data_IF_506027410480
#
_entry.id   IF_506027410480
#
_cell.length_a   1.000
_cell.length_b   1.000
_cell.length_c   1.000
_cell.angle_alpha   90.00
_cell.angle_beta   90.00
_cell.angle_gamma   90.00
#
_symmetry.space_group_name_H-M   'P 1'
#
loop_
_entity.id
_entity.type
_entity.pdbx_description
1 polymer ?
#
# COMPACT_ATOMS: atom_id res chain seq x y z
N UNK A 1 -18.01 -3.41 26.51
CA UNK A 1 -17.19 -3.19 25.01
C UNK A 1 -16.73 -4.23 24.62
N UNK A 2 -17.11 -4.81 23.34
CA UNK A 2 -16.35 -5.83 23.20
C UNK A 2 -14.63 -5.62 22.97
N UNK A 3 -13.78 -6.25 22.97
CA UNK A 3 -12.45 -5.81 22.91
C UNK A 3 -12.43 -5.99 21.23
N UNK A 4 -11.57 -5.28 21.03
CA UNK A 4 -11.79 -5.16 18.97
C UNK A 4 -9.87 -5.79 18.97
N UNK A 5 -10.07 -6.48 17.78
CA UNK A 5 -9.01 -7.52 18.14
C UNK A 5 -8.33 -7.21 16.52
N UNK A 6 -7.38 -7.45 16.39
CA UNK A 6 -6.40 -7.00 15.89
C UNK A 6 -6.25 -8.91 15.07
N UNK A 7 -6.43 -8.94 13.22
CA UNK A 7 -6.19 -10.11 12.68
C UNK A 7 -5.46 -10.85 12.98
N UNK A 8 -5.88 -12.38 13.49
CA UNK A 8 -4.85 -12.98 13.55
C UNK A 8 -4.47 -13.45 12.16
N UNK A 9 -2.95 -13.98 12.26
CA UNK A 9 -2.28 -14.56 10.88
C UNK A 9 -2.95 -15.93 11.00
N UNK A 10 -2.97 -16.79 9.69
CA UNK A 10 -3.38 -17.66 9.51
C UNK A 10 -1.90 -18.58 9.03
N UNK A 11 -2.12 -19.97 9.19
CA UNK A 11 -0.76 -20.56 9.36
C UNK A 11 -0.07 -20.44 8.34
N UNK A 12 -1.02 -20.26 6.70
CA UNK A 12 -0.21 -19.82 5.51
C UNK A 12 1.00 -18.98 5.68
N UNK A 13 -0.15 -18.10 6.29
CA UNK A 13 0.46 -16.43 6.81
C UNK A 13 1.84 -16.88 7.59
N UNK A 14 1.90 -17.48 8.98
CA UNK A 14 2.91 -18.22 9.52
C UNK A 14 3.90 -18.34 8.66
N UNK A 15 3.48 -19.46 7.94
CA UNK A 15 4.51 -20.13 7.39
C UNK A 15 5.60 -19.33 6.06
N UNK A 16 4.72 -18.77 5.72
CA UNK A 16 5.24 -17.70 4.68
C UNK A 16 6.51 -16.49 5.02
N UNK A 17 6.10 -16.34 6.61
CA UNK A 17 6.88 -15.17 7.55
C UNK A 17 7.93 -16.36 7.79
N UNK A 18 7.53 -17.69 8.43
CA UNK A 18 8.70 -18.21 8.74
C UNK A 18 9.98 -18.77 7.58
N UNK A 19 9.60 -18.64 6.52
CA UNK A 19 10.02 -19.18 4.42
C UNK A 19 11.43 -17.82 4.52
N UNK A 20 10.78 -16.52 4.87
CA UNK A 20 11.65 -15.18 5.01
C UNK A 20 12.35 -15.28 5.79
N UNK A 21 12.11 -15.86 7.19
CA UNK A 21 13.14 -15.92 8.20
C UNK A 21 14.60 -16.41 7.71
N UNK A 22 13.86 -17.97 7.54
CA UNK A 22 14.98 -18.17 6.91
C UNK A 22 15.60 -18.23 6.27
N UNK A 23 15.07 -17.42 4.86
CA UNK A 23 16.41 -16.69 3.76
C UNK A 23 16.54 -15.41 4.66
N UNK A 24 16.05 -14.80 5.03
CA UNK A 24 16.72 -13.62 5.79
C UNK A 24 18.39 -14.45 6.52
N UNK A 25 18.53 -14.78 7.43
CA UNK A 25 19.54 -15.76 7.97
C UNK A 25 20.19 -16.26 6.71
N UNK A 26 20.30 -17.04 5.73
CA UNK A 26 21.24 -17.47 5.05
C UNK A 26 21.53 -17.02 3.99
N UNK A 27 21.15 -15.26 3.57
CA UNK A 27 20.74 -14.61 2.73
C UNK A 27 20.47 -15.16 1.54
N UNK A 28 19.56 -15.74 1.40
CA UNK A 28 18.57 -15.89 0.22
C UNK A 28 17.94 -15.47 -0.41
N UNK A 29 18.08 -14.15 -1.33
CA UNK A 29 17.21 -13.89 -2.14
C UNK A 29 15.62 -13.69 -1.97
N UNK A 30 14.54 -13.31 -1.30
CA UNK A 30 13.09 -13.84 -1.25
C UNK A 30 12.46 -12.95 -1.68
N UNK A 31 10.95 -12.93 -2.81
CA UNK A 31 9.66 -11.96 -2.81
C UNK A 31 8.71 -13.10 -2.25
N UNK A 32 7.88 -12.12 -1.45
CA UNK A 32 6.75 -12.27 -0.57
C UNK A 32 5.46 -11.25 -0.32
N UNK A 33 4.57 -11.73 -1.00
CA UNK A 33 3.42 -11.44 -0.52
C UNK A 33 2.37 -11.68 0.51
N UNK A 34 1.60 -10.78 1.58
CA UNK A 34 0.61 -10.71 2.38
C UNK A 34 -0.67 -10.09 2.58
N UNK A 35 -1.86 -10.93 2.32
CA UNK A 35 -3.08 -9.75 2.27
C UNK A 35 -2.97 -9.33 3.55
N UNK A 36 -4.30 -8.26 3.14
CA UNK A 36 -4.57 -7.14 3.96
C UNK A 36 -5.07 -8.24 5.82
N UNK A 37 -6.17 -9.50 5.34
CA UNK A 37 -6.66 -10.22 5.87
C UNK A 37 -5.59 -10.98 6.99
N UNK A 38 -4.58 -10.90 6.44
CA UNK A 38 -3.30 -11.61 6.79
C UNK A 38 -3.82 -13.42 7.23
N UNK A 39 -4.93 -13.80 5.61
CA UNK A 39 -5.07 -15.38 5.63
C UNK A 39 -4.24 -16.03 4.72
N UNK A 40 -4.22 -15.09 3.93
CA UNK A 40 -3.12 -15.56 2.65
C UNK A 40 -1.72 -14.45 1.95
N UNK A 41 -1.15 -15.71 1.95
CA UNK A 41 0.30 -15.33 1.34
C UNK A 41 1.77 -16.11 0.85
N UNK A 42 2.30 -15.41 0.22
CA UNK A 42 3.13 -16.73 -1.25
C UNK A 42 4.77 -16.04 -0.68
N UNK A 43 5.64 -16.95 -0.90
CA UNK A 43 6.80 -16.22 -1.51
C UNK A 43 7.63 -16.97 -1.90
N UNK A 44 8.51 -16.53 -2.50
CA UNK A 44 9.31 -17.05 -3.90
C UNK A 44 10.63 -17.15 -3.63
N UNK A 45 11.40 -18.14 -3.33
CA UNK A 45 12.95 -18.30 -3.42
C UNK A 45 13.59 -17.67 -4.35
N UNK A 46 14.73 -16.99 -4.27
CA UNK A 46 15.66 -16.62 -5.90
C UNK A 46 15.05 -16.01 -6.83
N UNK A 47 13.60 -15.55 -6.45
CA UNK A 47 12.56 -15.65 -8.33
C UNK A 47 13.47 -14.74 -9.59
N UNK A 48 14.35 -14.27 -9.12
CA UNK A 48 15.30 -13.37 -10.01
C UNK A 48 16.12 -13.78 -10.64
N UNK A 49 16.65 -15.24 -9.97
CA UNK A 49 18.19 -15.97 -11.17
C UNK A 49 17.10 -17.69 -11.46
N UNK A 50 15.92 -17.92 -10.23
CA UNK A 50 15.11 -18.87 -10.58
C UNK A 50 13.60 -18.29 -10.98
N UNK A 51 13.19 -17.94 -11.78
CA UNK A 51 12.23 -17.15 -12.36
C UNK A 51 11.31 -18.58 -12.80
N UNK A 52 10.29 -18.75 -12.31
CA UNK A 52 9.25 -19.87 -12.04
C UNK A 52 7.60 -19.15 -12.97
N UNK A 53 7.55 -17.68 -13.37
CA UNK A 53 6.62 -17.20 -14.23
C UNK A 53 5.31 -17.11 -13.28
N UNK A 54 5.44 -17.61 -11.60
CA UNK A 54 4.30 -17.50 -10.84
C UNK A 54 4.23 -16.22 -10.26
N UNK A 55 5.29 -15.17 -10.34
CA UNK A 55 5.61 -13.75 -9.90
C UNK A 55 6.17 -12.88 -10.63
N UNK A 56 5.57 -11.95 -11.02
CA UNK A 56 6.32 -11.02 -11.47
C UNK A 56 6.73 -10.16 -10.92
N UNK A 57 8.02 -8.96 -10.57
CA UNK A 57 7.70 -7.65 -10.25
C UNK A 57 8.99 -6.92 -10.54
N UNK A 58 9.13 -5.75 -10.31
CA UNK A 58 9.94 -4.69 -10.44
C UNK A 58 9.70 -3.77 -9.58
N UNK A 59 10.88 -3.72 -8.29
CA UNK A 59 11.14 -3.22 -7.40
C UNK A 59 12.85 -2.48 -7.34
N UNK A 60 12.95 -0.93 -6.45
CA UNK A 60 14.07 -0.55 -6.50
C UNK A 60 15.61 -1.47 -6.15
N UNK A 61 14.95 -2.34 -5.44
CA UNK A 61 16.26 -3.42 -5.41
C UNK A 61 16.48 -4.85 -6.17
N UNK A 62 15.19 -5.03 -7.25
CA UNK A 62 15.71 -5.51 -8.04
C UNK A 62 14.35 -6.02 -8.73
N UNK A 63 14.57 -6.86 -9.80
CA UNK A 63 13.18 -7.30 -11.13
C UNK A 63 13.58 -8.55 -11.34
N UNK A 64 12.44 -9.12 -11.56
CA UNK A 64 12.03 -10.52 -12.49
C UNK A 64 12.39 -9.80 -13.76
N UNK A 65 12.44 -11.26 -14.87
CA UNK A 65 12.22 -11.01 -16.55
C UNK A 65 11.14 -10.12 -16.67
N UNK A 66 11.08 -10.02 -17.42
CA UNK A 66 9.05 -9.30 -17.79
C UNK A 66 8.48 -10.37 -18.24
N UNK A 67 6.93 -10.60 -17.90
CA UNK A 67 6.32 -11.63 -18.45
C UNK A 67 5.94 -11.72 -20.32
N UNK A 68 5.68 -12.54 -20.87
CA UNK A 68 4.97 -12.58 -21.99
C UNK A 68 3.77 -11.76 -22.33
N UNK A 69 3.74 -10.51 -23.30
CA UNK A 69 2.66 -9.44 -23.20
C UNK A 69 3.14 -8.81 -24.03
N UNK A 70 2.09 -7.44 -24.39
CA UNK A 70 2.49 -6.21 -25.04
C UNK A 70 2.37 -4.72 -24.64
N UNK A 71 3.18 -4.33 -25.01
CA UNK A 71 3.38 -2.88 -24.39
C UNK A 71 2.36 -1.90 -25.23
N UNK A 72 1.57 -1.13 -24.24
CA UNK A 72 0.38 0.01 -25.37
C UNK A 72 0.04 0.63 -24.75
N UNK A 73 -0.65 1.77 -25.13
CA UNK A 73 -2.07 2.41 -24.45
C UNK A 73 -3.16 1.65 -24.23
N UNK A 74 -2.96 1.48 -22.79
CA UNK A 74 -4.66 0.21 -22.38
C UNK A 74 -5.49 1.47 -21.99
N UNK A 75 -6.48 1.23 -22.53
CA UNK A 75 -8.20 1.80 -22.32
C UNK A 75 -9.31 0.97 -21.09
N UNK A 76 -9.55 1.71 -20.30
CA UNK A 76 -10.25 1.43 -19.73
C UNK A 76 -11.51 1.96 -19.50
N UNK A 77 -12.61 1.02 -19.42
CA UNK A 77 -13.46 1.86 -19.56
C UNK A 77 -14.36 1.53 -18.08
N UNK A 78 -15.05 2.54 -16.94
CA UNK A 78 -15.28 2.15 -16.09
C UNK A 78 -17.05 1.81 -15.56
N UNK A 79 -16.98 1.25 -14.76
CA UNK A 79 -18.40 1.13 -14.51
C UNK A 79 -18.64 1.57 -12.51
N UNK A 80 -18.20 2.61 -12.33
CA UNK A 80 -18.62 2.66 -10.91
C UNK A 80 -19.38 2.63 -10.42
N UNK A 81 -19.95 2.04 -9.03
CA UNK A 81 -21.05 2.35 -8.38
C UNK A 81 -21.61 4.13 -7.93
N UNK A 82 -22.93 3.90 -8.03
CA UNK A 82 -23.27 5.52 -7.62
C UNK A 82 -23.15 6.20 -6.04
N UNK A 83 -22.73 7.30 -6.45
CA UNK A 83 -22.51 8.24 -5.35
C UNK A 83 -23.55 7.63 -3.98
N UNK A 84 -24.82 7.39 -4.09
CA UNK A 84 -25.95 6.80 -3.45
C UNK A 84 -25.40 5.51 -2.28
N UNK A 85 -24.43 4.76 -2.92
CA UNK A 85 -24.17 3.32 -2.51
C UNK A 85 -22.85 3.67 -1.53
N UNK A 86 -22.03 4.39 -2.21
CA UNK A 86 -20.69 5.29 -1.44
C UNK A 86 -21.21 5.86 -0.38
N UNK A 87 -22.09 6.56 -0.05
CA UNK A 87 -22.53 7.73 1.03
C UNK A 87 -23.21 6.40 1.79
N UNK A 88 -23.83 5.64 1.81
CA UNK A 88 -24.07 4.68 2.92
C UNK A 88 -22.94 3.66 3.94
N UNK A 89 -21.72 3.49 2.88
CA UNK A 89 -20.43 3.20 3.34
C UNK A 89 -19.56 4.34 3.81
N UNK A 90 -19.30 5.44 3.52
CA UNK A 90 -19.06 6.41 4.43
C UNK A 90 -19.84 7.02 5.53
N UNK A 91 -21.03 6.88 5.60
CA UNK A 91 -21.92 7.36 6.29
C UNK A 91 -21.42 6.20 8.13
N UNK A 92 -21.18 5.13 7.43
CA UNK A 92 -20.61 4.14 8.83
C UNK A 92 -19.58 4.70 8.96
N UNK A 93 -18.39 5.15 8.57
CA UNK A 93 -16.86 5.28 8.91
C UNK A 93 -17.15 6.80 9.66
N UNK A 94 -18.57 7.19 8.89
CA UNK A 94 -18.27 8.71 9.95
C UNK A 94 -19.20 8.97 11.14
N UNK A 95 -20.23 8.16 11.36
CA UNK A 95 -19.99 7.86 12.59
C UNK A 95 -19.00 7.44 13.77
N UNK A 96 -18.62 6.19 13.45
CA UNK A 96 -17.29 5.75 14.03
C UNK A 96 -16.51 7.19 14.43
N UNK A 97 -15.72 8.10 13.40
CA UNK A 97 -15.41 9.03 13.81
C UNK A 97 -16.06 9.68 14.90
N UNK A 98 -17.38 10.42 14.38
CA UNK A 98 -17.96 11.13 15.40
C UNK A 98 -18.05 10.70 17.10
N UNK A 99 -18.12 9.14 17.17
CA UNK A 99 -18.47 8.51 18.26
C UNK A 99 -16.99 8.17 18.95
N UNK A 100 -15.84 8.83 18.15
CA UNK A 100 -14.78 8.70 19.07
C UNK A 100 -13.76 6.98 18.46
N UNK A 101 -14.15 6.55 17.65
CA UNK A 101 -14.18 4.84 17.36
C UNK A 101 -12.88 5.00 16.67
N UNK A 102 -12.69 5.77 15.80
CA UNK A 102 -11.08 6.40 15.10
C UNK A 102 -11.26 7.52 14.61
N UNK A 103 -9.93 8.00 14.04
CA UNK A 103 -9.70 9.68 14.04
C UNK A 103 -9.33 9.45 12.46
N UNK A 104 -9.29 8.50 11.42
CA UNK A 104 -8.58 8.48 10.21
C UNK A 104 -9.07 7.15 9.91
N UNK A 105 -9.99 6.34 9.04
CA UNK A 105 -9.83 5.32 8.58
C UNK A 105 -10.06 5.48 6.85
N UNK A 106 -9.47 4.57 6.53
CA UNK A 106 -9.79 4.35 4.88
C UNK A 106 -10.92 3.61 4.34
N UNK A 107 -11.69 4.13 3.26
CA UNK A 107 -12.90 3.73 2.67
C UNK A 107 -11.97 3.23 1.28
N UNK A 108 -12.76 2.40 0.52
CA UNK A 108 -12.15 1.44 -0.49
C UNK A 108 -13.19 1.40 -1.37
N UNK A 109 -13.01 1.52 -2.78
CA UNK A 109 -13.54 0.68 -4.09
C UNK A 109 -13.59 -0.24 -4.41
N UNK A 110 -14.52 -0.75 -4.82
CA UNK A 110 -13.87 -1.73 -6.01
C UNK A 110 -15.02 -2.03 -7.48
N UNK A 111 -14.57 -0.55 -7.97
CA UNK A 111 -15.12 -0.48 -9.70
C UNK A 111 -14.69 -1.50 -10.18
N UNK A 112 -16.24 -2.19 -11.20
CA UNK A 112 -15.99 -2.99 -12.63
C UNK A 112 -14.99 -2.28 -13.62
N UNK A 113 -14.20 -3.07 -14.11
CA UNK A 113 -13.91 -2.14 -15.20
C UNK A 113 -13.62 -3.36 -16.86
N UNK A 114 -13.95 -2.52 -17.49
CA UNK A 114 -13.55 -3.45 -18.95
C UNK A 114 -12.58 -3.32 -19.37
N UNK A 115 -11.30 -4.03 -19.88
CA UNK A 115 -10.26 -3.44 -20.77
C UNK A 115 -10.22 -5.37 -21.55
N UNK A 116 -9.15 -4.44 -22.97
CA UNK A 116 -9.21 -5.87 -24.22
C UNK A 116 -7.65 -5.81 -23.44
N UNK A 117 -7.12 -5.35 -22.49
CA UNK A 117 -5.36 -5.75 -22.22
C UNK A 117 -5.65 -6.50 -20.76
N UNK A 118 -4.56 -7.76 -20.89
CA UNK A 118 -4.50 -9.22 -19.69
C UNK A 118 -3.74 -8.26 -18.59
N UNK A 119 -3.35 -8.99 -17.54
CA UNK A 119 -2.59 -8.17 -16.76
C UNK A 119 -1.36 -8.11 -16.65
N UNK A 120 -0.64 -9.27 -17.70
CA UNK A 120 0.64 -8.82 -18.42
C UNK A 120 0.78 -7.64 -18.92
N UNK A 121 -0.07 -7.41 -19.99
CA UNK A 121 -0.17 -6.10 -20.99
C UNK A 121 -0.31 -4.53 -19.59
N UNK A 122 -0.73 -4.86 -19.10
CA UNK A 122 -1.45 -3.69 -18.09
C UNK A 122 0.20 -4.20 -17.20
N UNK A 123 0.72 -4.73 -16.77
CA UNK A 123 1.91 -4.80 -16.26
C UNK A 123 2.88 -4.23 -16.93
N UNK A 124 3.29 -4.68 -18.06
CA UNK A 124 4.13 -4.18 -19.15
C UNK A 124 3.94 -2.84 -19.51
N UNK A 125 3.11 -2.12 -19.94
CA UNK A 125 2.43 -1.26 -19.67
C UNK A 125 2.65 0.32 -19.08
N UNK A 126 2.36 -0.11 -17.75
CA UNK A 126 2.49 0.92 -16.15
C UNK A 126 3.67 1.15 -15.82
N UNK A 127 4.31 2.00 -15.41
CA UNK A 127 5.46 2.96 -14.79
C UNK A 127 4.90 2.73 -12.81
N UNK A 128 5.89 2.44 -12.31
CA UNK A 128 5.45 3.16 -10.99
C UNK A 128 6.91 2.17 -10.31
N UNK A 129 7.05 2.59 -8.84
CA UNK A 129 8.41 2.10 -7.84
C UNK A 129 8.16 0.44 -7.81
N UNK A 130 6.99 0.28 -7.29
CA UNK A 130 6.93 -0.81 -7.19
C UNK A 130 5.52 -1.60 -7.72
N UNK A 131 5.86 -2.38 -9.04
CA UNK A 131 4.93 -2.90 -9.79
C UNK A 131 5.61 -4.90 -9.42
N UNK A 132 3.94 -5.47 -9.05
CA UNK A 132 3.99 -6.31 -8.59
C UNK A 132 2.47 -7.12 -10.00
N UNK A 133 2.91 -8.46 -10.37
CA UNK A 133 2.26 -8.85 -11.01
C UNK A 133 1.76 -10.65 -10.77
N UNK A 134 1.06 -10.76 -10.24
CA UNK A 134 0.50 -11.99 -9.41
C UNK A 134 -0.60 -13.44 -10.27
N UNK A 135 -0.29 -13.64 -11.95
CA UNK A 135 -0.57 -13.77 -13.16
C UNK A 135 -2.02 -14.44 -12.54
N UNK A 136 -3.03 -14.09 -13.43
CA UNK A 136 -4.56 -14.65 -13.39
C UNK A 136 -5.51 -14.02 -11.93
N UNK A 137 -4.51 -13.13 -11.07
CA UNK A 137 -4.86 -12.60 -9.88
C UNK A 137 -4.42 -11.42 -10.09
N UNK A 138 -3.78 -10.17 -10.11
CA UNK A 138 -4.06 -9.19 -10.25
C UNK A 138 -2.42 -8.87 -10.67
N UNK A 139 -2.58 -7.01 -10.91
CA UNK A 139 -1.44 -6.42 -11.17
C UNK A 139 -1.87 -5.38 -10.59
N UNK A 140 -0.39 -5.10 -9.83
CA UNK A 140 -0.50 -3.72 -8.58
C UNK A 140 0.75 -3.08 -8.91
N UNK A 141 0.81 -1.49 -9.61
CA UNK A 141 1.94 -0.46 -9.67
C UNK A 141 1.83 0.91 -8.97
N UNK A 142 2.40 0.46 -7.34
CA UNK A 142 2.35 1.41 -5.95
C UNK A 142 3.57 2.40 -6.27
N UNK A 143 2.84 3.21 -5.37
CA UNK A 143 4.39 4.28 -5.44
C UNK A 143 4.72 4.55 -4.15
N UNK A 144 3.82 3.27 -3.38
CA UNK A 144 3.82 3.60 -1.76
C UNK A 144 5.25 2.57 -1.05
N UNK A 145 5.88 2.97 -1.03
CA UNK A 145 6.88 1.99 0.30
C UNK A 145 6.34 1.63 1.70
N UNK A 146 6.22 0.76 2.15
CA UNK A 146 5.49 0.31 3.15
C UNK A 146 6.25 0.14 4.48
N UNK A 147 8.18 -0.52 4.13
CA UNK A 147 9.28 -0.34 4.95
C UNK A 147 10.27 -1.08 4.41
N UNK A 148 11.04 -0.13 4.61
CA UNK A 148 12.66 -0.37 4.01
C UNK A 148 13.83 -0.69 5.78
N UNK A 149 14.33 -1.97 5.06
CA UNK A 149 15.52 -2.20 6.46
C UNK A 149 16.58 -2.80 5.85
N UNK A 150 17.29 -2.02 6.03
CA UNK A 150 18.75 -1.74 5.56
C UNK A 150 19.60 -1.72 6.74
N UNK A 151 20.55 -2.71 6.37
CA UNK A 151 21.37 -2.99 7.92
C UNK A 151 20.50 -2.81 9.28
N UNK A 152 21.05 -1.89 10.44
CA UNK A 152 19.76 -2.06 11.26
C UNK A 152 18.66 -1.08 11.02
N UNK A 153 18.95 0.05 10.29
CA UNK A 153 17.84 1.36 10.02
C UNK A 153 16.63 0.80 9.37
N UNK A 154 15.42 0.38 9.85
CA UNK A 154 14.15 0.35 9.65
C UNK A 154 13.64 1.92 9.28
N UNK A 155 13.00 2.20 8.08
CA UNK A 155 12.55 3.10 7.57
C UNK A 155 11.17 3.19 7.02
N UNK A 156 10.58 3.97 7.38
CA UNK A 156 9.22 4.39 6.12
C UNK A 156 9.09 5.79 6.23
N UNK A 157 8.28 6.01 4.60
CA UNK A 157 8.34 7.48 3.90
C UNK A 157 6.88 7.43 3.45
N UNK A 158 5.91 8.22 4.84
CA UNK A 158 4.40 8.53 4.20
C UNK A 158 4.63 9.71 3.45
N UNK A 159 3.80 9.56 2.22
CA UNK A 159 3.38 10.31 1.55
C UNK A 159 2.08 11.16 1.74
N UNK A 160 1.73 12.25 1.74
CA UNK A 160 0.36 12.76 1.43
C UNK A 160 0.57 14.49 1.04
N UNK A 161 0.00 15.14 -0.41
CA UNK A 161 -0.23 15.89 -0.74
C UNK A 161 0.17 15.83 -1.94
N UNK A 162 0.00 16.01 -3.00
CA UNK A 162 0.65 16.51 -4.26
C UNK A 162 0.14 17.73 -4.87
N UNK A 163 1.00 18.20 -6.02
CA UNK A 163 0.34 19.88 -6.43
C UNK A 163 1.48 19.51 -7.90
N UNK A 164 0.94 20.40 -9.37
CA UNK A 164 1.51 20.12 -10.29
C UNK A 164 2.47 21.25 -10.29
N UNK A 165 3.83 20.84 -11.08
CA UNK A 165 5.04 21.18 -10.10
C UNK A 165 4.91 22.97 -11.30
N UNK A 166 4.60 22.37 -12.62
CA UNK A 166 4.13 23.50 -13.53
C UNK A 166 3.65 25.14 -12.89
N UNK A 167 2.84 24.47 -11.65
CA UNK A 167 2.26 25.87 -11.40
C UNK A 167 3.46 26.85 -10.28
N UNK A 168 2.91 28.21 -10.72
CA UNK A 168 4.07 29.13 -9.52
C UNK A 168 4.09 28.74 -8.22
N UNK A 169 4.98 28.97 -7.73
CA UNK A 169 5.54 28.49 -6.48
C UNK A 169 4.77 27.10 -6.03
N UNK A 170 5.01 26.38 -6.56
CA UNK A 170 3.90 24.89 -6.04
C UNK A 170 4.54 24.31 -4.89
N UNK A 171 6.00 24.78 -4.57
CA UNK A 171 6.50 23.49 -3.65
C UNK A 171 6.06 25.10 -2.13
N UNK A 172 5.97 26.20 -2.47
CA UNK A 172 5.33 26.84 -1.25
C UNK A 172 4.01 26.30 -1.06
N UNK A 173 3.30 26.77 -2.05
CA UNK A 173 1.45 26.15 -2.20
C UNK A 173 1.62 24.89 -1.37
N UNK A 174 2.19 23.86 -1.62
CA UNK A 174 1.80 22.58 -1.33
C UNK A 174 2.43 22.60 0.32
N UNK A 175 3.49 23.10 0.88
CA UNK A 175 3.98 23.18 1.95
C UNK A 175 3.35 23.78 2.94
N UNK A 176 2.48 25.03 2.27
CA UNK A 176 1.45 26.13 2.89
C UNK A 176 -0.38 25.49 3.41
N UNK A 177 -0.18 24.51 2.29
CA UNK A 177 -1.72 23.89 2.48
C UNK A 177 -1.97 23.29 3.81
N UNK A 178 -3.03 24.31 4.63
CA UNK A 178 -3.08 23.78 5.25
C UNK A 178 -3.95 22.41 5.95
N UNK A 179 -4.98 21.92 4.73
CA UNK A 179 -5.33 20.57 4.94
C UNK A 179 -4.57 19.56 4.92
N UNK A 180 -4.01 19.59 3.52
CA UNK A 180 -2.94 18.56 3.40
C UNK A 180 -1.44 18.29 4.90
N UNK A 181 -1.35 19.45 4.91
CA UNK A 181 -0.10 20.28 6.38
C UNK A 181 -1.36 19.20 7.30
N UNK A 182 -2.56 19.09 7.65
CA UNK A 182 -2.90 18.51 8.56
C UNK A 182 -3.27 16.73 8.98
N UNK A 183 -3.62 16.24 7.54
CA UNK A 183 -3.22 15.50 7.14
C UNK A 183 -1.77 14.15 7.34
N UNK A 184 -0.73 15.51 6.75
CA UNK A 184 0.42 14.97 6.91
C UNK A 184 1.25 15.00 8.22
N UNK A 185 0.96 15.49 8.80
CA UNK A 185 1.14 15.46 10.36
C UNK A 185 0.42 14.24 10.83
N UNK A 186 -1.05 13.96 10.66
CA UNK A 186 -1.60 12.88 11.28
C UNK A 186 -0.86 11.30 10.87
N UNK A 187 -0.76 11.47 9.61
CA UNK A 187 -0.14 10.04 9.04
C UNK A 187 1.42 9.69 9.69
N UNK A 188 2.47 10.78 9.65
CA UNK A 188 3.62 11.33 10.16
C UNK A 188 3.18 10.43 11.75
N UNK A 189 2.93 10.93 12.48
CA UNK A 189 2.44 10.53 13.75
C UNK A 189 1.88 9.18 13.95
N UNK A 190 1.05 8.97 13.16
CA UNK A 190 0.69 7.35 13.32
C UNK A 190 1.79 6.13 12.55
N UNK A 191 2.86 6.38 11.77
CA UNK A 191 3.76 5.97 11.45
C UNK A 191 4.91 5.62 12.04
N UNK A 192 5.02 7.05 12.96
CA UNK A 192 6.03 7.20 14.30
C UNK A 192 5.53 6.06 15.46
N UNK A 193 3.86 5.94 15.86
CA UNK A 193 3.71 4.85 16.59
C UNK A 193 3.85 3.92 16.09
N UNK A 194 3.34 3.20 15.31
CA UNK A 194 3.33 2.00 14.69
C UNK A 194 5.12 1.94 14.41
N UNK A 195 6.29 2.08 14.09
CA UNK A 195 7.81 1.73 14.48
C UNK A 195 7.62 1.76 15.72
N UNK A 196 7.58 2.41 16.78
CA UNK A 196 7.65 2.72 18.26
C UNK A 196 7.65 0.90 18.80
N UNK A 197 6.41 0.44 18.35
CA UNK A 197 6.07 -0.78 18.28
C UNK A 197 7.40 -2.11 18.40
N UNK A 198 8.28 -1.62 17.30
CA UNK A 198 9.11 -3.14 16.54
C UNK A 198 10.88 -2.20 16.46
N UNK A 199 10.74 -1.08 16.52
CA UNK A 199 12.16 -0.66 16.99
C UNK A 199 12.76 0.39 18.12
N UNK A 200 13.60 0.94 17.98
CA UNK A 200 14.20 1.67 19.10
C UNK A 200 15.22 3.20 18.50
N UNK A 201 14.89 4.13 19.09
CA UNK A 201 14.96 5.33 18.91
C UNK A 201 14.79 5.98 17.85
N UNK A 202 12.74 5.97 17.48
CA UNK A 202 12.35 6.16 16.57
C UNK A 202 12.12 7.86 16.33
N UNK A 203 12.88 8.23 15.11
CA UNK A 203 12.72 9.58 14.57
C UNK A 203 11.91 10.05 13.72
N UNK A 204 11.71 11.34 13.36
CA UNK A 204 11.36 11.84 12.00
C UNK A 204 12.89 12.51 11.68
N UNK A 205 13.04 11.75 10.53
CA UNK A 205 14.67 11.96 10.07
C UNK A 205 14.45 13.05 8.85
N UNK A 206 13.10 13.08 8.25
CA UNK A 206 13.31 14.10 7.35
C UNK A 206 11.58 14.60 7.05
N UNK A 207 11.40 16.09 7.50
CA UNK A 207 9.75 16.40 7.21
C UNK A 207 9.29 17.32 6.45
N UNK A 208 8.38 16.75 5.81
CA UNK A 208 7.72 17.55 4.75
C UNK A 208 8.72 18.03 3.44
N UNK A 209 9.70 16.98 3.49
CA UNK A 209 10.31 16.67 1.68
C UNK A 209 9.56 16.85 0.63
N UNK A 210 9.99 17.72 -0.61
CA UNK A 210 9.19 17.40 -1.61
C UNK A 210 10.38 16.56 -2.52
N UNK A 211 9.44 16.08 -3.36
CA UNK A 211 9.98 15.16 -4.70
C UNK A 211 9.48 15.25 -5.43
N UNK A 212 10.02 15.24 -6.92
CA UNK A 212 9.84 15.27 -8.22
C UNK A 212 8.88 13.91 -8.63
N UNK A 213 7.79 13.96 -8.95
CA UNK A 213 6.97 12.61 -9.72
C UNK A 213 6.76 12.75 -10.86
N UNK A 214 7.19 12.09 -12.08
CA UNK A 214 7.26 12.39 -13.32
C UNK A 214 6.06 11.40 -13.83
N UNK A 215 4.94 12.26 -14.30
CA UNK A 215 3.49 11.19 -14.95
C UNK A 215 3.46 12.18 -16.36
N UNK A 216 2.48 10.79 -16.86
CA UNK A 216 2.16 11.15 -18.71
C UNK A 216 1.34 12.02 -18.99
N UNK A 217 1.23 13.23 -17.92
CA UNK A 217 0.12 14.18 -17.31
C UNK A 217 1.42 15.60 -17.20
N UNK A 218 1.95 15.33 -16.57
CA UNK A 218 3.33 16.08 -16.36
C UNK A 218 3.96 16.02 -15.19
N UNK A 219 4.75 16.93 -14.40
CA UNK A 219 5.61 16.94 -13.14
C UNK A 219 4.60 17.06 -12.16
N UNK A 220 4.59 15.91 -11.32
CA UNK A 220 3.91 16.58 -10.16
C UNK A 220 4.82 16.47 -9.05
N UNK A 221 5.13 18.00 -7.89
CA UNK A 221 5.64 17.35 -6.54
C UNK A 221 5.01 16.83 -5.45
N UNK A 222 5.38 15.91 -4.60
CA UNK A 222 4.69 15.24 -3.62
C UNK A 222 5.65 15.74 -2.66
N UNK A 223 5.02 15.90 -1.28
CA UNK A 223 5.12 15.88 -0.11
C UNK A 223 5.40 14.81 0.59
N UNK A 224 6.45 14.41 1.24
CA UNK A 224 6.56 13.29 1.90
C UNK A 224 7.52 13.85 3.03
N UNK A 225 7.41 12.42 4.16
CA UNK A 225 8.99 12.78 5.06
C UNK A 225 9.07 11.17 5.58
N UNK A 226 10.32 11.15 5.91
CA UNK A 226 11.07 9.81 6.35
C UNK A 226 11.03 9.70 8.01
N UNK A 227 10.90 8.65 8.79
CA UNK A 227 10.47 8.17 9.43
C UNK A 227 11.74 6.70 10.11
N UNK A 228 12.65 6.78 10.78
CA UNK A 228 13.72 5.87 11.53
C UNK A 228 13.84 5.54 12.29
N UNK A 229 14.35 4.59 12.53
CA UNK A 229 14.17 3.42 14.32
C UNK A 229 15.36 2.82 13.66
N UNK A 230 15.82 1.76 14.76
CA UNK A 230 16.94 1.13 14.69
C UNK A 230 16.12 -0.44 15.53
N UNK A 231 16.55 -1.57 14.43
CA UNK A 231 16.09 -2.70 14.94
C UNK A 231 17.75 -3.72 14.74
N UNK A 232 17.96 -4.56 15.79
CA UNK A 232 18.85 -5.46 15.68
C UNK A 232 18.89 -6.54 15.27
N UNK A 233 18.93 -6.54 13.86
CA UNK A 233 18.70 -7.83 13.18
C UNK A 233 19.86 -9.21 13.17
N UNK A 234 20.78 -8.48 14.81
CA UNK A 234 22.82 -9.65 14.33
C UNK A 234 22.15 -10.42 15.85
N UNK A 235 20.99 -9.80 16.64
CA UNK A 235 20.13 -10.64 17.80
C UNK A 235 20.08 -11.94 17.18
N UNK A 236 20.39 -13.04 17.89
CA UNK A 236 19.77 -14.26 17.70
C UNK A 236 17.87 -14.34 18.09
N UNK A 237 17.99 -13.76 18.86
CA UNK A 237 16.30 -12.97 18.97
C UNK A 237 15.50 -12.69 17.90
N UNK A 238 16.18 -12.10 16.77
CA UNK A 238 15.63 -11.46 15.63
C UNK A 238 14.36 -12.24 14.93
N UNK A 239 13.39 -11.81 14.79
CA UNK A 239 12.35 -12.59 14.23
C UNK A 239 11.73 -11.59 13.66
N UNK A 240 11.51 -11.66 12.06
CA UNK A 240 10.73 -10.94 11.01
C UNK A 240 9.45 -11.06 10.84
N UNK A 241 8.83 -12.21 11.23
CA UNK A 241 7.38 -11.62 12.09
C UNK A 241 6.75 -10.68 13.11
N UNK A 242 7.80 -10.81 14.23
CA UNK A 242 7.62 -9.80 15.17
C UNK A 242 7.91 -8.64 15.03
N UNK A 243 8.40 -8.17 13.82
CA UNK A 243 8.72 -6.68 13.10
C UNK A 243 7.66 -6.88 12.16
N UNK A 244 7.31 -7.76 11.17
CA UNK A 244 6.05 -7.18 10.40
C UNK A 244 4.86 -7.58 10.79
N UNK A 245 4.25 -7.98 11.84
CA UNK A 245 3.04 -8.27 12.28
C UNK A 245 2.37 -6.72 13.14
N UNK A 246 2.92 -6.61 13.51
CA UNK A 246 2.76 -5.54 14.67
C UNK A 246 2.21 -4.34 13.64
N UNK A 247 3.11 -3.66 12.71
CA UNK A 247 2.71 -3.02 11.52
C UNK A 247 1.60 -2.91 10.83
N UNK A 248 1.09 -4.48 10.63
CA UNK A 248 0.01 -4.99 9.95
C UNK A 248 -1.50 -4.91 10.40
N UNK A 249 -2.21 -4.36 9.13
CA UNK A 249 -2.20 -4.14 7.94
C UNK A 249 -1.74 -2.66 8.17
N UNK A 250 -1.01 -2.30 6.80
CA UNK A 250 -0.33 -0.67 7.03
C UNK A 250 -1.39 0.12 7.66
N UNK A 251 -0.90 1.41 8.59
CA UNK A 251 -1.69 2.49 9.15
C UNK A 251 -2.07 3.14 8.23
N UNK A 252 -1.35 3.60 7.04
CA UNK A 252 -1.49 4.30 6.01
C UNK A 252 -2.96 3.72 5.13
N UNK A 253 -3.06 2.57 5.21
CA UNK A 253 -4.31 2.50 4.36
C UNK A 253 -5.62 1.64 5.17
N UNK A 254 -5.14 1.28 6.84
CA UNK A 254 -6.08 1.07 7.62
C UNK A 254 -6.38 2.31 8.24
N UNK A 255 -6.09 2.66 9.56
CA UNK A 255 -6.12 3.90 10.29
C UNK A 255 -6.17 4.02 10.91
N UNK A 256 -6.36 4.61 12.55
CA UNK A 256 -6.43 4.64 13.81
C UNK A 256 -7.57 5.11 14.93
N UNK A 257 -7.44 4.24 16.22
CA UNK A 257 -6.86 3.37 16.61
C UNK A 257 -6.89 2.35 15.25
N UNK A 258 -6.07 1.14 15.34
CA UNK A 258 -5.91 0.16 14.53
C UNK A 258 -7.02 -0.58 14.37
N UNK A 259 -7.21 -1.53 15.66
CA UNK A 259 -8.13 -2.77 15.88
C UNK A 259 -9.71 -2.30 15.54
N UNK A 260 -10.44 -1.38 16.19
CA UNK A 260 -11.25 -0.29 16.30
C UNK A 260 -11.57 0.21 14.50
N UNK A 261 -10.60 0.36 14.19
CA UNK A 261 -10.97 1.04 12.80
C UNK A 261 -10.94 -0.14 11.72
N UNK A 262 -10.54 -0.78 11.67
CA UNK A 262 -10.38 -2.62 11.20
C UNK A 262 -12.23 -2.79 11.03
N UNK A 263 -12.76 -3.20 12.16
CA UNK A 263 -13.78 -3.19 12.28
C UNK A 263 -15.04 -2.31 11.83
N UNK A 264 -14.59 -0.77 11.78
CA UNK A 264 -15.73 -0.31 11.02
C UNK A 264 -15.77 -0.08 9.19
N UNK A 265 -14.35 -0.38 9.36
CA UNK A 265 -13.93 -0.82 7.66
C UNK A 265 -14.96 -2.36 7.04
N UNK A 266 -14.93 -3.15 7.83
CA UNK A 266 -15.16 -4.29 7.45
C UNK A 266 -16.61 -4.15 7.44
N UNK A 267 -17.57 -3.11 8.15
CA UNK A 267 -18.98 -2.64 8.30
C UNK A 267 -19.61 -2.23 7.38
N UNK A 268 -18.43 -1.41 6.87
CA UNK A 268 -19.09 -0.36 5.82
C UNK A 268 -18.22 -0.73 4.45
N UNK A 269 -17.35 -1.59 3.99
CA UNK A 269 -17.02 -2.40 3.28
C UNK A 269 -17.79 -3.83 2.74
N UNK A 270 -17.98 -4.77 3.98
CA UNK A 270 -18.60 -5.73 3.71
C UNK A 270 -18.17 -6.74 2.64
N UNK A 271 -16.84 -6.85 2.48
CA UNK A 271 -16.01 -7.09 1.15
C UNK A 271 -14.65 -7.39 2.25
N UNK A 272 -14.14 -8.60 1.82
CA UNK A 272 -12.40 -8.67 2.17
C UNK A 272 -11.73 -7.91 1.18
N UNK A 273 -10.93 -7.34 1.47
CA UNK A 273 -9.98 -6.28 0.76
C UNK A 273 -8.82 -7.48 -0.23
N UNK A 274 -8.42 -8.84 0.19
CA UNK A 274 -7.58 -9.77 -0.17
C UNK A 274 -6.27 -8.86 -0.36
N UNK A 275 -5.28 -8.95 -1.34
CA UNK A 275 -3.96 -8.65 -1.95
C UNK A 275 -4.26 -7.15 -1.77
N UNK A 276 -5.42 -6.76 -2.50
CA UNK A 276 -5.59 -4.97 -2.10
C UNK A 276 -5.29 -4.74 -1.29
N UNK A 277 -4.81 -3.28 -0.96
CA UNK A 277 -4.19 -3.09 0.47
C UNK A 277 -3.35 -3.86 1.13
N UNK A 278 -2.51 -5.17 1.12
CA UNK A 278 -2.22 -5.93 1.76
C UNK A 278 -0.36 -5.48 1.42
N UNK A 279 0.60 -6.15 1.28
CA UNK A 279 1.90 -5.84 1.35
C UNK A 279 3.32 -6.83 0.25
N UNK A 280 3.38 -6.68 -0.28
CA UNK A 280 4.66 -7.02 -1.10
C UNK A 280 5.96 -6.92 -0.33
N UNK A 281 7.01 -7.48 -0.65
CA UNK A 281 8.44 -7.31 -0.10
C UNK A 281 9.54 -8.11 -1.00
N UNK A 282 10.29 -7.48 -0.96
CA UNK A 282 11.42 -7.96 -1.76
C UNK A 282 12.80 -7.98 -0.59
N UNK A 283 13.37 -9.02 -0.50
CA UNK A 283 14.37 -9.20 0.19
C UNK A 283 15.78 -9.39 -0.30
N UNK A 284 16.66 -8.39 -1.15
CA UNK A 284 17.73 -9.30 -2.14
C UNK A 284 18.89 -9.74 -1.53
N UNK A 285 18.76 -10.59 -0.28
CA UNK A 285 20.24 -11.04 0.25
C UNK A 285 20.74 -10.65 1.56
N UNK A 286 20.31 -8.82 1.29
CA UNK A 286 20.78 -8.34 2.51
C UNK A 286 19.75 -7.65 3.16
N UNK A 287 19.36 -6.41 2.17
CA UNK A 287 18.35 -5.36 2.82
C UNK A 287 17.05 -5.96 2.35
N UNK A 288 16.06 -5.27 2.67
CA UNK A 288 14.48 -5.49 2.55
C UNK A 288 13.99 -4.43 2.19
N UNK A 289 13.27 -4.48 0.79
CA UNK A 289 12.17 -3.46 0.63
C UNK A 289 10.20 -3.79 0.40
N UNK A 290 10.07 -3.14 1.23
CA UNK A 290 8.27 -3.54 0.68
C UNK A 290 7.48 -2.22 0.43
N UNK A 291 6.73 -2.88 -0.31
CA UNK A 291 5.36 -1.91 -0.98
C UNK A 291 3.92 -1.96 -0.26
N UNK A 292 3.11 -1.13 -0.25
CA UNK A 292 1.48 -1.59 0.20
C UNK A 292 1.19 -1.67 -1.29
N UNK A 293 0.29 -2.63 -0.97
CA UNK A 293 -0.45 -2.98 -2.71
C UNK A 293 -1.76 -2.17 -3.09
N UNK A 294 -1.35 -1.10 -3.66
CA UNK A 294 -2.28 0.30 -4.06
C UNK A 294 -2.22 0.08 -5.62
N UNK A 295 -2.91 1.24 -6.12
CA UNK A 295 -3.49 1.37 -7.78
C UNK A 295 -2.77 -0.06 -8.04
N UNK A 296 -4.38 -0.97 -8.48
CA UNK A 296 -4.56 -2.28 -8.21
C UNK A 296 -5.47 -2.53 -9.33
N UNK A 297 -5.42 -3.60 -9.81
CA UNK A 297 -6.37 -4.13 -10.57
C UNK A 297 -6.35 -5.44 -10.59
N UNK A 298 -7.44 -5.80 -10.46
CA UNK A 298 -7.79 -7.38 -10.01
C UNK A 298 -8.81 -8.07 -10.75
N UNK A 299 -8.10 -9.40 -11.42
CA UNK A 299 -8.91 -10.52 -12.38
C UNK A 299 -10.08 -11.42 -11.16
N UNK A 300 -11.10 -11.94 -11.20
CA UNK A 300 -11.65 -12.73 -10.56
C UNK A 300 -11.30 -14.03 -11.58
N UNK A 301 -11.53 -15.28 -10.76
CA UNK A 301 -11.68 -16.54 -11.42
C UNK A 301 -12.69 -16.47 -12.50
N UNK A 302 -13.96 -15.83 -12.54
CA UNK A 302 -15.17 -16.06 -14.05
C UNK A 302 -14.16 -15.08 -14.88
N UNK A 303 -12.83 -14.51 -14.76
CA UNK A 303 -12.52 -13.48 -16.09
C UNK A 303 -12.49 -12.10 -15.82
N UNK A 304 -13.86 -11.42 -15.14
CA UNK A 304 -13.75 -10.05 -14.59
C UNK A 304 -13.02 -9.25 -13.94
N UNK A 305 -12.49 -7.90 -14.49
CA UNK A 305 -11.96 -7.02 -13.98
C UNK A 305 -12.31 -6.16 -12.85
N UNK A 306 -11.72 -5.61 -11.88
CA UNK A 306 -11.71 -4.27 -11.13
C UNK A 306 -10.87 -3.83 -10.88
N UNK A 307 -10.91 -2.33 -11.18
CA UNK A 307 -9.88 -1.71 -9.98
C UNK A 307 -10.36 -1.43 -8.75
N UNK A 308 -9.36 -1.50 -7.96
CA UNK A 308 -9.28 -1.23 -6.54
C UNK A 308 -8.80 0.47 -5.98
N UNK A 309 -9.19 1.49 -5.83
CA UNK A 309 -9.05 2.53 -4.99
C UNK A 309 -9.85 2.82 -3.94
N UNK A 310 -9.16 4.01 -3.25
CA UNK A 310 -9.44 4.10 -2.10
C UNK A 310 -9.03 5.88 -1.62
N UNK A 311 -10.05 5.92 -0.42
CA UNK A 311 -9.12 7.57 0.61
C UNK A 311 -9.41 7.29 2.02
N UNK A 312 -8.50 8.15 2.72
CA UNK A 312 -8.44 7.99 3.60
C UNK A 312 -9.95 9.23 4.68
N UNK A 313 -10.49 8.68 4.93
CA UNK A 313 -11.70 9.36 5.49
C UNK A 313 -11.49 10.06 6.71
N UNK A 314 -11.50 11.02 7.37
CA UNK A 314 -11.64 11.87 8.43
C UNK A 314 -12.58 12.68 9.19
N UNK A 315 -12.91 13.22 9.90
CA UNK A 315 -14.25 13.68 11.09
C UNK A 315 -14.43 15.15 9.59
N UNK A 316 -13.58 15.70 9.20
CA UNK A 316 -13.55 16.34 8.34
C UNK A 316 -13.96 16.53 6.70
N UNK A 317 -13.67 14.98 6.31
CA UNK A 317 -14.08 14.59 5.25
C UNK A 317 -15.53 14.93 4.90
N UNK A 318 -15.92 14.95 3.30
CA UNK A 318 -17.25 15.41 2.52
C UNK A 318 -16.99 14.36 1.86
N UNK A 319 -18.26 13.52 1.60
CA UNK A 319 -18.80 12.20 0.85
C UNK A 319 -18.45 12.75 -0.34
N UNK A 320 -19.06 13.44 -1.23
CA UNK A 320 -18.75 13.52 -2.57
C UNK A 320 -17.32 13.82 -3.01
N UNK A 321 -16.79 14.38 -2.10
CA UNK A 321 -15.25 14.91 -2.25
C UNK A 321 -14.36 13.79 -2.61
N UNK A 322 -14.49 12.89 -1.72
CA UNK A 322 -14.35 11.51 -1.45
C UNK A 322 -14.49 10.28 -2.18
N UNK A 323 -15.82 10.64 -2.30
CA UNK A 323 -15.65 9.52 -3.97
C UNK A 323 -15.35 10.16 -4.85
N UNK A 324 -15.28 11.36 -5.41
CA UNK A 324 -14.49 11.56 -6.88
C UNK A 324 -12.84 11.53 -6.69
N UNK A 325 -12.30 11.54 -5.37
CA UNK A 325 -11.32 11.50 -5.44
C UNK A 325 -10.63 9.82 -5.41
N UNK A 326 -11.63 8.68 -4.82
CA UNK A 326 -11.71 7.40 -5.42
C UNK A 326 -11.34 7.05 -6.73
N UNK A 327 -12.25 8.03 -7.32
CA UNK A 327 -12.31 7.44 -8.45
C UNK A 327 -11.25 8.41 -9.94
N UNK A 328 -10.57 9.24 -9.29
CA UNK A 328 -9.55 9.93 -9.99
C UNK A 328 -8.37 9.08 -10.01
N UNK A 329 -8.24 8.26 -8.57
CA UNK A 329 -6.93 7.33 -8.68
C UNK A 329 -7.19 6.30 -9.65
N UNK A 330 -8.69 6.04 -10.47
CA UNK A 330 -8.81 5.19 -10.97
C UNK A 330 -7.30 5.23 -12.36
N UNK A 331 -6.46 4.63 -13.14
CA UNK A 331 -5.20 5.43 -13.95
C UNK A 331 -4.73 4.34 -14.02
N UNK A 332 -3.77 3.65 -14.95
CA UNK A 332 -2.75 3.53 -15.18
C UNK A 332 -1.94 4.24 -15.33
N UNK A 333 -0.81 4.10 -14.52
CA UNK A 333 0.77 5.27 -15.10
C UNK A 333 1.40 4.97 -16.39
N UNK A 334 1.52 6.06 -17.05
CA UNK A 334 2.31 5.85 -18.20
C UNK A 334 3.53 5.96 -18.13
N UNK A 335 4.32 5.23 -18.86
CA UNK A 335 5.67 5.94 -19.46
C UNK A 335 5.37 7.63 -19.98
#
# INVERSE_FOLDING_TARGET
MKHATLPSPSAEVLAVLAQLQRAMRVGTPCFFLLDFELQEGHCYLDPIHQPTGEIFFDFPAGKTPDPEGKKGAIELSLQPEGLERYSQRFSIIQQGLQQGDSFLANLTLKTPISTTAGLEDIYLSSHATYRILLPGRFVSFSPECFITLRGEELSTHPMKGTIDASLPHAADLLRSDYKEGCEHHTIVDLMRNDLNQVALGVRVKRFKYLSALHTSRGELLQMSSEITGKVDRSAETFDIAQLLLPLLPAGSISGAPKARTLELIREAEGEKRGFYTGIAGYFDGKDLDTAVLIRYVEQTPSGSYYYRSGGGITIHSQCEAEYHECLQKIYIPHT
#
